data_IF_836069792471
#
_entry.id   IF_836069792471
#
_cell.length_a   1.000
_cell.length_b   1.000
_cell.length_c   1.000
_cell.angle_alpha   90.00
_cell.angle_beta   90.00
_cell.angle_gamma   90.00
#
_symmetry.space_group_name_H-M   'P 1'
#
loop_
_entity.id
_entity.type
_entity.pdbx_description
1 polymer ?
#
# COMPACT_ATOMS: atom_id res chain seq x y z
N UNK A 1 -17.17 28.81 25.69
CA UNK A 1 -16.03 28.47 25.68
C UNK A 1 -15.79 27.02 24.48
N UNK A 2 -14.27 27.40 23.59
CA UNK A 2 -14.17 27.26 22.84
C UNK A 2 -14.03 25.26 23.37
N UNK A 3 -15.15 24.58 22.65
CA UNK A 3 -14.47 23.22 23.14
C UNK A 3 -14.10 22.45 21.77
N UNK A 4 -12.87 22.03 21.45
CA UNK A 4 -12.26 21.41 20.50
C UNK A 4 -12.83 19.98 20.59
N UNK A 5 -13.18 19.05 21.16
CA UNK A 5 -13.74 17.89 21.12
C UNK A 5 -15.02 18.01 20.07
N UNK A 6 -15.81 18.91 20.16
CA UNK A 6 -16.95 18.37 19.42
C UNK A 6 -16.49 18.56 18.01
N UNK A 7 -15.41 19.02 17.16
CA UNK A 7 -15.08 18.94 16.59
C UNK A 7 -14.30 17.76 15.63
N UNK A 8 -14.33 16.56 16.54
CA UNK A 8 -14.21 15.61 16.16
C UNK A 8 -15.08 14.57 15.80
N UNK A 9 -15.21 14.04 14.34
CA UNK A 9 -15.57 13.45 13.62
C UNK A 9 -15.64 12.11 13.83
N UNK A 10 -16.96 10.86 14.50
CA UNK A 10 -16.89 9.31 14.67
C UNK A 10 -16.12 8.86 13.87
N UNK A 11 -15.90 9.20 12.47
CA UNK A 11 -15.23 8.39 11.24
C UNK A 11 -13.92 9.19 11.81
N UNK A 12 -13.01 9.85 12.19
CA UNK A 12 -11.69 10.70 11.53
C UNK A 12 -10.98 9.61 12.35
N UNK A 13 -9.88 9.16 12.12
CA UNK A 13 -8.80 8.09 12.22
C UNK A 13 -8.45 9.12 13.47
N UNK A 14 -7.90 8.20 14.15
CA UNK A 14 -7.32 9.16 15.66
C UNK A 14 -5.99 10.34 15.34
N UNK A 15 -5.09 9.25 14.35
CA UNK A 15 -3.92 10.01 14.17
C UNK A 15 -3.66 11.26 13.02
N UNK A 16 -5.35 10.99 12.44
CA UNK A 16 -5.90 12.42 11.76
C UNK A 16 -6.46 13.74 12.68
N UNK A 17 -6.84 13.03 13.61
CA UNK A 17 -8.00 13.90 14.69
C UNK A 17 -6.51 14.50 15.44
N UNK A 18 -6.12 13.75 16.01
CA UNK A 18 -4.92 14.21 16.84
C UNK A 18 -3.62 15.24 15.61
N UNK A 19 -3.49 15.29 15.07
CA UNK A 19 -3.27 16.55 13.97
C UNK A 19 -4.07 17.65 13.87
N UNK A 20 -5.19 17.45 13.88
CA UNK A 20 -6.01 18.78 13.18
C UNK A 20 -6.46 19.29 14.98
N UNK A 21 -6.34 18.64 16.22
CA UNK A 21 -6.67 19.16 17.25
C UNK A 21 -5.13 19.81 17.77
N UNK A 22 -3.84 19.42 17.26
CA UNK A 22 -2.79 20.29 17.52
C UNK A 22 -2.90 21.57 17.08
N UNK A 23 -3.43 21.65 15.68
CA UNK A 23 -3.70 22.24 14.61
C UNK A 23 -4.66 23.80 15.96
N UNK A 24 -5.88 22.89 16.33
CA UNK A 24 -6.82 24.13 16.96
C UNK A 24 -6.00 24.49 18.80
N UNK A 25 -5.47 23.43 19.55
CA UNK A 25 -4.48 24.04 20.89
C UNK A 25 -2.94 24.95 19.67
N UNK A 26 -2.98 24.79 19.46
CA UNK A 26 -2.00 26.15 19.23
C UNK A 26 -2.66 27.30 18.19
N UNK A 27 -3.67 27.59 17.91
CA UNK A 27 -4.24 28.98 17.24
C UNK A 27 -5.51 29.44 17.97
N UNK A 28 -5.87 28.86 18.46
CA UNK A 28 -7.53 28.95 19.55
C UNK A 28 -7.13 30.18 20.62
N UNK A 29 -6.62 30.56 20.31
CA UNK A 29 -6.19 32.11 20.98
C UNK A 29 -6.06 33.21 20.08
N UNK A 30 -5.51 33.09 19.02
CA UNK A 30 -4.87 34.10 17.61
C UNK A 30 -5.64 34.05 16.45
N UNK A 31 -6.72 32.89 16.73
CA UNK A 31 -7.72 33.22 14.97
C UNK A 31 -9.01 32.87 15.85
N UNK A 32 -9.99 33.94 14.82
CA UNK A 32 -11.31 33.18 15.80
C UNK A 32 -12.17 31.95 15.12
N UNK A 33 -13.02 31.72 16.05
CA UNK A 33 -13.61 30.55 16.31
C UNK A 33 -13.59 29.87 14.42
N UNK A 34 -14.50 30.83 14.40
CA UNK A 34 -15.40 30.31 12.66
C UNK A 34 -14.66 30.37 11.60
N UNK A 35 -13.28 31.26 11.68
CA UNK A 35 -11.64 30.58 10.46
C UNK A 35 -11.15 30.13 10.91
N UNK A 36 -11.17 28.98 12.45
CA UNK A 36 -10.01 28.40 13.11
C UNK A 36 -10.52 27.03 12.07
N UNK A 37 -11.54 26.42 12.74
CA UNK A 37 -12.25 25.33 11.93
C UNK A 37 -12.19 25.43 10.13
N UNK A 38 -12.44 26.17 9.65
CA UNK A 38 -12.01 26.55 8.40
C UNK A 38 -10.61 25.94 7.81
N UNK A 39 -9.73 26.56 8.79
CA UNK A 39 -8.35 26.45 8.77
C UNK A 39 -8.04 25.44 8.48
N UNK A 40 -8.15 24.93 9.91
CA UNK A 40 -7.84 23.50 10.86
C UNK A 40 -8.56 22.57 9.84
N UNK A 41 -9.60 22.15 8.80
CA UNK A 41 -9.88 21.36 7.95
C UNK A 41 -9.47 21.56 6.33
N UNK A 42 -8.79 22.85 6.09
CA UNK A 42 -8.18 23.52 5.20
C UNK A 42 -6.74 22.31 5.07
N UNK A 43 -6.16 22.86 6.38
CA UNK A 43 -4.89 22.01 6.55
C UNK A 43 -4.69 20.68 6.35
N UNK A 44 -5.88 20.23 7.34
CA UNK A 44 -5.99 18.36 7.24
C UNK A 44 -6.05 18.02 5.50
N UNK A 45 -6.85 18.58 4.45
CA UNK A 45 -6.91 18.57 3.52
C UNK A 45 -5.85 18.65 2.72
N UNK A 46 -4.72 19.44 2.93
CA UNK A 46 -3.58 19.36 2.38
C UNK A 46 -2.56 18.22 2.58
N UNK A 47 -2.67 18.28 3.75
CA UNK A 47 -1.41 17.20 4.70
C UNK A 47 -1.82 15.60 4.24
N UNK A 48 -3.28 15.56 4.40
CA UNK A 48 -3.59 14.14 4.43
C UNK A 48 -4.11 13.91 3.09
N UNK A 49 -4.79 14.36 2.33
CA UNK A 49 -5.20 14.35 0.64
C UNK A 49 -4.68 14.58 -0.60
N UNK A 50 -3.37 15.44 0.15
CA UNK A 50 -2.61 16.33 -1.02
C UNK A 50 -3.37 17.48 -1.83
N UNK A 51 -4.58 18.16 -1.33
CA UNK A 51 -5.11 19.17 -1.50
C UNK A 51 -4.54 20.20 -1.87
N UNK A 52 -4.77 21.14 -2.59
CA UNK A 52 -3.77 22.40 -3.55
C UNK A 52 -5.23 23.32 -3.24
N UNK A 53 -5.11 24.78 -2.31
CA UNK A 53 -6.19 25.71 -2.44
C UNK A 53 -5.21 27.12 -3.23
N UNK A 54 -5.81 28.37 -3.19
CA UNK A 54 -5.17 29.17 -3.81
C UNK A 54 -4.02 29.53 -3.43
N UNK A 55 -3.19 30.21 -3.88
CA UNK A 55 -1.78 30.70 -3.21
C UNK A 55 -1.50 31.17 -1.84
N UNK A 56 -2.59 32.56 -1.40
CA UNK A 56 -2.74 33.23 -0.62
C UNK A 56 -2.93 32.06 1.19
N UNK A 57 -3.54 31.03 -0.05
CA UNK A 57 -4.34 30.43 1.21
C UNK A 57 -3.29 29.30 1.47
N UNK A 58 -2.51 29.01 0.41
CA UNK A 58 -1.55 28.24 0.44
C UNK A 58 0.07 28.56 1.56
N UNK A 59 0.14 29.42 1.43
CA UNK A 59 0.89 30.55 2.14
C UNK A 59 0.65 30.72 3.72
N UNK A 60 -0.33 31.14 4.47
CA UNK A 60 -0.74 31.12 4.92
C UNK A 60 -0.78 29.91 6.04
N UNK A 61 -1.48 28.77 4.78
CA UNK A 61 -1.14 27.04 5.92
C UNK A 61 0.58 26.90 5.72
N UNK A 62 1.51 27.34 5.29
CA UNK A 62 2.87 27.09 5.04
C UNK A 62 3.29 27.74 6.84
N UNK A 63 2.99 28.98 7.02
CA UNK A 63 3.34 29.78 8.05
C UNK A 63 3.02 29.01 9.51
N UNK A 64 1.78 28.56 9.31
CA UNK A 64 1.05 27.81 10.27
C UNK A 64 1.43 26.36 10.82
N UNK A 65 2.07 26.26 9.14
CA UNK A 65 2.65 24.64 9.28
C UNK A 65 3.57 24.75 10.59
N UNK A 66 4.42 25.60 10.53
CA UNK A 66 5.69 25.55 11.61
C UNK A 66 5.53 25.69 12.84
N UNK A 67 3.98 26.02 13.54
CA UNK A 67 3.72 26.44 14.53
C UNK A 67 3.43 24.80 15.29
N UNK A 68 3.11 23.61 14.93
CA UNK A 68 2.71 22.92 15.10
C UNK A 68 4.00 21.62 14.26
N UNK A 69 5.43 21.66 13.72
CA UNK A 69 6.31 20.93 13.14
C UNK A 69 5.99 19.56 13.88
N UNK A 70 6.03 19.38 15.19
CA UNK A 70 6.47 18.35 15.70
C UNK A 70 5.31 17.28 16.04
N UNK A 71 3.52 17.93 15.52
CA UNK A 71 2.87 16.77 15.36
C UNK A 71 2.76 15.81 14.48
N UNK A 72 2.96 17.32 13.20
CA UNK A 72 3.80 16.47 11.67
C UNK A 72 4.47 15.72 11.13
N UNK A 73 5.79 15.43 12.10
CA UNK A 73 6.50 15.03 12.07
C UNK A 73 6.03 13.60 12.61
N UNK A 74 5.64 13.44 13.52
CA UNK A 74 5.11 12.42 14.44
C UNK A 74 3.41 11.78 13.59
N UNK A 75 2.99 12.42 13.18
CA UNK A 75 1.74 11.98 12.26
C UNK A 75 2.62 11.27 10.83
N UNK A 76 3.53 11.72 9.99
CA UNK A 76 4.48 11.58 9.07
C UNK A 76 5.31 9.70 9.73
N UNK A 77 5.75 10.01 11.14
CA UNK A 77 6.13 8.75 11.46
C UNK A 77 5.09 7.61 11.69
N UNK A 78 3.64 7.61 12.08
CA UNK A 78 3.44 6.76 12.40
C UNK A 78 2.53 6.54 11.04
N UNK A 79 1.79 7.20 9.78
CA UNK A 79 1.87 6.87 8.51
C UNK A 79 2.97 5.90 8.13
N UNK A 80 4.60 5.85 8.11
CA UNK A 80 5.29 5.00 7.86
C UNK A 80 5.33 4.06 8.29
N UNK A 81 5.67 4.33 9.72
CA UNK A 81 5.39 2.55 10.25
C UNK A 81 4.18 1.83 9.80
N UNK A 82 2.72 2.30 9.85
CA UNK A 82 1.93 1.59 9.35
C UNK A 82 1.91 0.90 8.50
N UNK A 83 2.73 1.48 6.99
CA UNK A 83 3.29 1.51 5.79
C UNK A 83 3.68 0.01 5.66
N UNK A 84 5.19 0.44 6.48
CA UNK A 84 5.83 -0.92 6.83
C UNK A 84 5.51 -2.27 7.36
N UNK A 85 4.39 -1.91 7.98
CA UNK A 85 4.03 -3.37 8.94
C UNK A 85 3.14 -3.63 8.23
N UNK A 86 2.27 -3.16 6.58
CA UNK A 86 1.98 -3.79 5.33
C UNK A 86 1.89 -4.27 4.64
N UNK A 87 3.79 -3.89 4.44
CA UNK A 87 4.69 -4.40 3.60
C UNK A 87 5.41 -5.58 3.76
N UNK A 88 5.52 -5.64 4.66
CA UNK A 88 6.30 -6.73 5.48
C UNK A 88 5.19 -7.96 5.68
N UNK A 89 4.08 -7.99 6.04
CA UNK A 89 2.78 -8.43 5.76
C UNK A 89 2.39 -9.10 4.47
N UNK A 90 3.06 -8.21 3.33
CA UNK A 90 2.59 -8.80 1.76
C UNK A 90 3.90 -9.90 1.49
N UNK A 91 5.32 -9.51 1.93
CA UNK A 91 6.14 -10.28 1.74
C UNK A 91 6.24 -11.73 2.31
N UNK A 92 5.55 -11.45 3.56
CA UNK A 92 5.42 -12.80 4.26
C UNK A 92 4.34 -13.86 4.12
N UNK A 93 3.30 -13.75 2.93
CA UNK A 93 2.42 -14.38 2.65
C UNK A 93 2.93 -15.41 1.59
N UNK A 94 3.43 -15.47 1.04
CA UNK A 94 4.43 -17.08 0.34
C UNK A 94 4.85 -17.66 1.55
N UNK A 95 4.26 -18.55 1.85
CA UNK A 95 4.38 -19.64 2.65
C UNK A 95 5.40 -20.63 2.40
N UNK A 96 6.67 -20.75 3.49
CA UNK A 96 7.57 -21.97 2.88
C UNK A 96 7.59 -22.82 2.73
N UNK A 97 6.28 -23.18 3.37
CA UNK A 97 5.62 -24.40 2.94
C UNK A 97 5.20 -24.97 1.37
N UNK A 98 4.86 -23.62 0.72
CA UNK A 98 4.59 -24.41 -0.80
C UNK A 98 5.61 -24.28 -1.56
N UNK A 99 7.11 -23.58 -1.09
CA UNK A 99 7.91 -23.95 -1.88
C UNK A 99 9.23 -24.96 -1.60
N UNK A 100 8.72 -25.61 -0.11
CA UNK A 100 9.33 -26.72 0.39
C UNK A 100 8.29 -28.29 -0.98
N UNK A 101 7.11 -28.00 -1.00
CA UNK A 101 6.30 -28.84 -1.61
C UNK A 101 6.66 -28.61 -2.91
N UNK A 102 6.78 -27.83 -3.63
CA UNK A 102 6.95 -27.84 -5.16
C UNK A 102 8.74 -28.23 -5.11
N UNK A 103 9.34 -28.15 -4.33
CA UNK A 103 11.04 -28.25 -4.45
C UNK A 103 10.48 -30.12 -4.06
N UNK A 104 9.84 -30.74 -3.45
CA UNK A 104 9.58 -31.51 -3.38
C UNK A 104 9.41 -32.38 -4.60
N UNK A 105 8.18 -31.96 -5.36
CA UNK A 105 7.52 -32.49 -6.57
C UNK A 105 8.54 -32.35 -7.79
N UNK A 106 9.05 -31.28 -7.63
CA UNK A 106 9.95 -31.18 -8.83
C UNK A 106 11.34 -32.30 -8.94
N UNK A 107 11.73 -32.69 -7.68
CA UNK A 107 12.76 -33.55 -7.53
C UNK A 107 12.22 -35.25 -7.94
N UNK A 108 10.93 -35.59 -7.54
CA UNK A 108 10.20 -36.58 -7.24
C UNK A 108 10.16 -36.82 -9.41
N UNK A 109 9.71 -35.63 -10.10
CA UNK A 109 9.74 -35.64 -11.61
C UNK A 109 10.91 -36.17 -12.36
N UNK A 110 12.08 -35.87 -11.36
CA UNK A 110 13.71 -35.56 -12.53
C UNK A 110 13.69 -37.23 -11.62
N UNK A 111 13.43 -37.50 -10.80
CA UNK A 111 13.67 -38.93 -10.44
C UNK A 111 13.09 -40.19 -11.43
N UNK A 112 12.02 -39.74 -12.03
CA UNK A 112 11.28 -40.89 -11.97
C UNK A 112 11.29 -40.65 -14.21
N UNK A 113 12.32 -39.21 -14.75
CA UNK A 113 12.29 -39.19 -15.99
C UNK A 113 13.73 -39.50 -15.89
N UNK A 114 14.02 -40.79 -15.66
CA UNK A 114 15.46 -41.74 -15.81
C UNK A 114 15.24 -42.34 -17.34
N UNK A 115 14.59 -41.73 -18.86
CA UNK A 115 14.50 -41.99 -19.72
C UNK A 115 14.76 -41.20 -20.46
N UNK A 116 15.78 -41.51 -21.66
CA UNK A 116 16.58 -40.61 -22.71
C UNK A 116 15.48 -40.03 -23.28
N UNK A 117 15.56 -38.19 -23.24
CA UNK A 117 14.51 -37.69 -24.27
C UNK A 117 14.87 -37.84 -25.74
N UNK A 118 15.74 -38.20 -26.39
CA UNK A 118 15.99 -38.88 -27.81
C UNK A 118 15.84 -40.37 -28.44
N UNK A 119 15.38 -41.39 -27.10
CA UNK A 119 14.39 -42.65 -27.18
C UNK A 119 13.11 -42.21 -27.58
N UNK A 120 12.49 -41.36 -26.73
CA UNK A 120 10.93 -41.23 -27.30
C UNK A 120 10.57 -40.61 -28.60
N UNK A 121 11.54 -39.70 -29.21
CA UNK A 121 11.51 -39.35 -30.15
C UNK A 121 11.80 -40.20 -31.40
N UNK A 122 12.42 -41.30 -31.42
CA UNK A 122 13.03 -42.34 -31.99
C UNK A 122 11.50 -43.07 -32.23
N UNK A 123 10.83 -43.48 -31.64
CA UNK A 123 9.72 -44.42 -31.00
C UNK A 123 8.45 -43.18 -32.53
N UNK A 124 8.68 -42.54 -32.15
CA UNK A 124 7.82 -41.60 -32.56
C UNK A 124 7.43 -41.67 -33.91
N UNK A 125 9.15 -41.44 -34.92
CA UNK A 125 9.35 -41.20 -36.14
C UNK A 125 9.13 -42.89 -36.80
N UNK A 126 9.36 -43.69 -35.92
CA UNK A 126 9.49 -44.94 -36.56
C UNK A 126 7.98 -45.49 -36.53
N UNK A 127 6.88 -44.87 -36.12
CA UNK A 127 5.78 -45.20 -36.13
C UNK A 127 4.90 -44.50 -37.08
N UNK A 128 5.35 -43.27 -38.01
CA UNK A 128 4.86 -42.46 -38.59
C UNK A 128 5.70 -43.06 -39.59
N UNK A 129 6.71 -43.74 -40.20
CA UNK A 129 7.03 -44.54 -41.50
C UNK A 129 5.72 -45.80 -42.15
N UNK A 130 5.38 -46.31 -41.14
CA UNK A 130 4.66 -47.62 -41.29
C UNK A 130 3.32 -46.96 -41.80
N UNK A 131 3.05 -45.79 -41.20
CA UNK A 131 1.72 -45.55 -42.20
C UNK A 131 0.94 -45.62 -43.68
N UNK A 132 0.10 -46.38 -43.54
CA UNK A 132 0.22 -46.62 -45.18
C UNK A 132 -0.57 -45.52 -45.82
N UNK A 133 -0.14 -45.14 -46.94
CA UNK A 133 -0.47 -43.74 -47.62
C UNK A 133 -1.94 -44.26 -48.09
N UNK A 134 -3.01 -42.91 -47.75
CA UNK A 134 -4.17 -42.93 -48.50
C UNK A 134 -4.04 -43.06 -49.30
N UNK A 135 -4.64 -43.98 -50.46
CA UNK A 135 -5.05 -43.67 -52.17
C UNK A 135 -6.12 -42.92 -52.23
N UNK A 136 -5.89 -41.75 -52.37
CA UNK A 136 -6.94 -40.76 -53.23
C UNK A 136 -7.88 -41.32 -54.09
N UNK A 137 -8.82 -41.88 -54.23
CA UNK A 137 -10.15 -41.31 -55.37
C UNK A 137 -11.38 -41.08 -54.48
#
# INVERSE_FOLDING_TARGET
MFDISEYKSKYDPEAHWELKKAFFERYMGEVPESELVCLAQTFINVEILGCTYPEETMKKLAEMREGIQDAIDEFERLKKNRAQKIMVGSHSRYKKDDQAKAMQEAKQGYQTRSGNPWEAKRQRVEEQEDRPKRKHF
#
